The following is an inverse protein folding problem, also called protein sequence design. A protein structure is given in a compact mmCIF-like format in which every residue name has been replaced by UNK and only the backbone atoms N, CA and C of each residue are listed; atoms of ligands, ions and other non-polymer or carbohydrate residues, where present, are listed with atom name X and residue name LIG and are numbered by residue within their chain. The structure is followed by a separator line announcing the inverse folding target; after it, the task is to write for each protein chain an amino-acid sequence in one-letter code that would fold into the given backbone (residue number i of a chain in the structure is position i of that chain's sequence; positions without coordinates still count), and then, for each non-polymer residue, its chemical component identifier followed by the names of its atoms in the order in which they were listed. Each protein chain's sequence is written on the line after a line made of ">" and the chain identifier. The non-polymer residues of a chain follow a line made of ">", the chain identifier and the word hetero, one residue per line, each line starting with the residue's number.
data_IF_860656288884
#
_entry.id   IF_860656288884
#
_cell.length_a   1.000
_cell.length_b   1.000
_cell.length_c   1.000
_cell.angle_alpha   90.00
_cell.angle_beta   90.00
_cell.angle_gamma   90.00
#
_symmetry.space_group_name_H-M   'P 1'
#
loop_
_entity.id
_entity.type
_entity.pdbx_description
1 polymer ?
#
# COMPACT_ATOMS: atom_id res chain seq x y z
N UNK A 1 34.15 -47.95 2.41
CA UNK A 1 34.20 -46.86 1.99
C UNK A 1 33.05 -46.12 2.14
N UNK A 2 33.10 -45.96 3.92
CA UNK A 2 31.74 -45.43 4.28
C UNK A 2 31.59 -44.16 4.15
N UNK A 3 30.44 -43.76 3.27
CA UNK A 3 29.98 -42.16 3.34
C UNK A 3 29.31 -41.92 4.78
N UNK A 4 29.71 -40.98 5.16
CA UNK A 4 29.19 -40.57 6.06
C UNK A 4 28.48 -39.48 5.66
N UNK A 5 26.70 -39.37 5.85
CA UNK A 5 26.18 -38.05 5.85
C UNK A 5 26.43 -36.96 6.59
N UNK A 6 26.66 -36.07 6.85
CA UNK A 6 26.76 -35.10 7.64
C UNK A 6 24.98 -34.68 7.83
N UNK A 7 24.39 -35.38 8.84
CA UNK A 7 22.95 -34.82 8.81
C UNK A 7 22.99 -33.71 10.27
N UNK A 8 23.57 -32.66 10.05
CA UNK A 8 23.78 -31.63 11.23
C UNK A 8 23.44 -30.40 10.94
N UNK A 9 22.80 -30.34 9.56
CA UNK A 9 22.60 -28.91 8.98
C UNK A 9 21.51 -28.27 9.37
N UNK A 10 20.38 -29.26 9.36
CA UNK A 10 18.63 -28.23 9.28
C UNK A 10 18.47 -27.88 10.93
N UNK A 11 19.22 -28.53 11.68
CA UNK A 11 18.73 -28.45 13.54
C UNK A 11 19.52 -26.67 13.90
N UNK A 12 20.62 -26.33 13.24
CA UNK A 12 21.09 -25.81 13.69
C UNK A 12 20.46 -24.34 12.90
N UNK A 13 20.03 -24.24 11.59
CA UNK A 13 19.00 -22.89 11.13
C UNK A 13 17.89 -23.02 12.10
N UNK A 14 17.26 -23.70 11.93
CA UNK A 14 16.15 -23.83 13.14
C UNK A 14 16.29 -22.93 14.08
N UNK A 15 17.05 -23.72 15.12
CA UNK A 15 17.44 -22.86 16.43
C UNK A 15 17.74 -21.26 16.05
N UNK A 16 18.27 -21.00 15.14
CA UNK A 16 18.96 -19.71 15.13
C UNK A 16 17.42 -19.05 14.58
N UNK A 17 16.79 -19.31 13.64
CA UNK A 17 15.80 -19.00 13.42
C UNK A 17 14.35 -18.67 14.87
N UNK A 18 14.87 -19.37 15.72
CA UNK A 18 13.61 -19.19 16.71
C UNK A 18 14.77 -18.57 17.78
N UNK A 19 15.97 -18.46 17.98
CA UNK A 19 16.14 -16.91 19.06
C UNK A 19 16.04 -15.95 18.26
N UNK A 20 16.02 -15.71 16.75
CA UNK A 20 15.81 -14.80 16.12
C UNK A 20 14.47 -13.90 16.38
N UNK A 21 13.37 -15.12 16.85
CA UNK A 21 11.97 -14.73 17.38
C UNK A 21 12.08 -14.36 18.81
N UNK A 22 12.77 -14.19 19.45
CA UNK A 22 12.88 -14.00 20.71
C UNK A 22 13.41 -12.53 21.30
N UNK A 23 14.42 -11.36 20.44
CA UNK A 23 14.78 -10.39 20.46
C UNK A 23 14.40 -9.12 20.95
N UNK A 24 14.26 -8.71 21.51
CA UNK A 24 12.95 -7.57 21.77
C UNK A 24 13.50 -6.79 20.33
N UNK A 25 12.57 -5.96 19.83
CA UNK A 25 12.42 -5.41 18.40
C UNK A 25 12.80 -3.97 19.13
N UNK A 26 13.77 -3.61 18.18
CA UNK A 26 14.38 -2.14 17.92
C UNK A 26 13.19 -1.34 17.15
N UNK A 27 12.71 0.22 17.31
CA UNK A 27 12.39 0.82 16.91
C UNK A 27 12.63 0.84 15.45
N UNK A 28 13.97 0.92 14.96
CA UNK A 28 14.43 0.59 13.38
C UNK A 28 13.72 -0.60 13.03
N UNK A 29 14.05 -1.80 13.66
CA UNK A 29 13.43 -3.01 13.38
C UNK A 29 11.98 -2.69 12.31
N UNK A 30 11.16 -2.27 13.76
CA UNK A 30 9.84 -1.95 13.14
C UNK A 30 9.47 -1.00 11.62
N UNK A 31 10.05 -0.57 12.11
CA UNK A 31 10.31 0.61 10.75
C UNK A 31 10.62 0.25 9.52
N UNK A 32 11.96 -0.81 9.23
CA UNK A 32 12.31 -1.50 8.55
C UNK A 32 11.23 -2.49 8.12
N UNK A 33 10.31 -3.29 9.20
CA UNK A 33 9.47 -4.64 8.81
C UNK A 33 8.73 -3.35 8.20
N UNK A 34 8.01 -2.94 8.61
CA UNK A 34 6.70 -2.06 8.18
C UNK A 34 6.97 -1.38 6.33
N UNK A 35 8.36 -0.67 6.29
CA UNK A 35 8.93 -0.09 4.93
C UNK A 35 8.82 -1.86 4.06
N UNK A 36 9.12 -2.59 4.65
CA UNK A 36 9.45 -4.03 3.17
C UNK A 36 8.03 -4.32 3.37
N UNK A 37 7.27 -4.39 4.19
CA UNK A 37 5.81 -4.96 4.05
C UNK A 37 4.74 -4.31 3.07
N UNK A 38 5.15 -2.85 2.66
CA UNK A 38 4.50 -1.88 2.23
C UNK A 38 5.43 -2.34 0.87
N UNK A 39 6.50 -1.89 0.41
CA UNK A 39 7.19 -2.13 -0.78
C UNK A 39 6.31 -3.53 -1.26
N UNK A 40 6.77 -4.88 -0.49
CA UNK A 40 6.25 -5.93 -1.21
C UNK A 40 4.63 -5.91 -1.46
N UNK A 41 3.99 -5.53 -0.76
CA UNK A 41 2.40 -4.93 -1.40
C UNK A 41 2.45 -4.46 -2.88
N UNK A 42 3.18 -3.30 -2.81
CA UNK A 42 2.95 -2.46 -3.60
C UNK A 42 2.96 -2.96 -4.69
N UNK A 43 4.29 -4.00 -5.00
CA UNK A 43 5.04 -4.77 -5.96
C UNK A 43 3.85 -5.79 -6.78
N UNK A 44 3.79 -6.30 -5.29
CA UNK A 44 2.76 -8.06 -5.51
C UNK A 44 1.02 -7.32 -6.28
N UNK A 45 0.59 -5.87 -5.98
CA UNK A 45 -0.54 -5.70 -6.36
C UNK A 45 -0.65 -4.09 -7.40
N UNK A 46 0.02 -3.72 -7.20
CA UNK A 46 -0.27 -2.41 -8.38
C UNK A 46 1.64 -2.76 -9.39
N UNK A 47 2.08 -3.16 -8.87
CA UNK A 47 3.23 -3.53 -9.73
C UNK A 47 2.92 -4.58 -11.26
N UNK A 48 2.15 -5.94 -10.31
CA UNK A 48 1.53 -6.97 -11.29
C UNK A 48 0.39 -6.47 -11.91
N UNK A 49 -0.68 -5.24 -11.47
CA UNK A 49 -1.86 -5.28 -11.66
C UNK A 49 -1.51 -4.43 -12.93
N UNK A 50 -0.50 -3.00 -13.28
CA UNK A 50 -0.18 -2.60 -14.42
C UNK A 50 0.19 -3.32 -15.36
N UNK A 51 1.21 -4.20 -14.80
CA UNK A 51 1.84 -5.44 -15.72
C UNK A 51 0.56 -5.81 -16.65
N UNK A 52 -0.19 -6.42 -16.16
CA UNK A 52 -1.16 -7.23 -16.65
C UNK A 52 -2.15 -6.05 -17.47
N UNK A 53 -2.26 -5.21 -16.90
CA UNK A 53 -3.24 -4.02 -17.52
C UNK A 53 -2.57 -3.92 -18.78
N UNK A 54 -1.54 -3.86 -18.71
CA UNK A 54 -0.58 -2.83 -20.06
C UNK A 54 -0.08 -4.55 -20.92
N UNK A 55 0.05 -5.66 -21.00
CA UNK A 55 -0.23 -6.62 -21.44
C UNK A 55 -1.57 -6.32 -21.82
N UNK A 56 -2.48 -6.83 -21.17
CA UNK A 56 -3.90 -7.07 -21.75
C UNK A 56 -4.39 -5.93 -23.09
N UNK A 57 -3.99 -4.30 -22.58
CA UNK A 57 -4.34 -3.26 -24.28
C UNK A 57 -3.20 -3.84 -24.94
N UNK A 58 -2.09 -4.28 -25.27
CA UNK A 58 -1.21 -4.81 -25.83
C UNK A 58 -1.56 -6.08 -26.92
N UNK A 59 -1.87 -6.52 -26.46
CA UNK A 59 -2.62 -7.71 -26.83
C UNK A 59 -4.13 -7.52 -27.39
N UNK A 60 -4.96 -6.84 -26.85
CA UNK A 60 -6.26 -6.34 -26.88
C UNK A 60 -6.89 -7.29 -26.07
N UNK A 61 -6.63 -8.43 -24.87
CA UNK A 61 -7.54 -9.47 -24.25
C UNK A 61 -8.18 -8.39 -22.99
N UNK A 62 -9.43 -8.15 -23.13
CA UNK A 62 -10.14 -7.58 -22.31
C UNK A 62 -9.95 -7.95 -20.39
N UNK A 63 -10.40 -9.06 -20.60
CA UNK A 63 -10.02 -9.71 -19.01
C UNK A 63 -8.78 -9.88 -18.82
N UNK A 64 -7.61 -9.32 -19.51
CA UNK A 64 -6.34 -9.22 -18.29
C UNK A 64 -6.50 -7.81 -18.30
N UNK A 65 -6.81 -6.83 -19.22
CA UNK A 65 -7.01 -5.52 -18.45
C UNK A 65 -7.83 -5.48 -17.37
N UNK A 66 -9.09 -6.30 -17.52
CA UNK A 66 -10.20 -6.10 -16.46
C UNK A 66 -8.86 -6.71 -14.63
N UNK A 67 -8.57 -7.91 -14.92
CA UNK A 67 -7.69 -8.66 -13.89
C UNK A 67 -6.61 -7.28 -13.11
N UNK A 68 -5.94 -6.55 -14.64
CA UNK A 68 -4.91 -5.98 -13.62
C UNK A 68 -5.61 -4.71 -13.19
N UNK A 69 -6.78 -3.96 -13.45
CA UNK A 69 -7.45 -2.83 -12.74
C UNK A 69 -7.93 -3.17 -11.32
N UNK A 70 -8.85 -4.49 -11.66
CA UNK A 70 -9.18 -4.99 -10.62
C UNK A 70 -7.52 -5.23 -9.24
N UNK A 71 -6.26 -5.53 -9.44
CA UNK A 71 -5.53 -6.30 -8.34
C UNK A 71 -4.91 -4.75 -8.22
N UNK A 72 -4.87 -3.67 -8.59
CA UNK A 72 -4.51 -2.22 -8.77
C UNK A 72 -5.91 -1.81 -7.31
N UNK A 73 -7.07 -1.73 -7.29
CA UNK A 73 -7.93 -1.49 -6.75
C UNK A 73 -7.69 -2.17 -5.12
N UNK A 74 -6.75 -3.44 -5.24
CA UNK A 74 -6.95 -4.30 -4.33
C UNK A 74 -5.76 -3.79 -3.21
N UNK A 75 -5.47 -1.95 -3.21
CA UNK A 75 -3.65 -1.98 -2.75
C UNK A 75 -4.27 -1.25 -1.35
N UNK A 76 -4.77 -1.04 -0.72
CA UNK A 76 -5.40 -0.52 0.87
C UNK A 76 -5.20 -1.98 1.66
N UNK A 77 -5.71 -3.40 1.30
CA UNK A 77 -6.03 -4.37 1.70
C UNK A 77 -4.48 -5.28 1.54
N UNK A 78 -4.67 -5.16 0.27
CA UNK A 78 -2.86 -5.76 0.55
C UNK A 78 -1.44 -4.97 1.29
N UNK A 79 -1.41 -3.69 1.53
CA UNK A 79 -0.59 -2.73 2.61
C UNK A 79 -0.86 -3.48 3.80
N UNK A 80 -2.17 -3.38 4.43
CA UNK A 80 -2.57 -4.03 5.67
C UNK A 80 -2.32 -5.72 5.91
N UNK A 81 -2.22 -6.54 4.63
CA UNK A 81 -1.74 -7.97 5.22
C UNK A 81 0.04 -8.04 4.89
N UNK A 82 0.49 -7.10 3.89
CA UNK A 82 2.17 -7.04 3.90
C UNK A 82 2.62 -6.70 5.39
N UNK A 83 2.09 -5.24 5.93
CA UNK A 83 2.43 -5.00 6.95
C UNK A 83 2.75 -6.01 8.11
N UNK A 84 1.19 -6.63 8.30
CA UNK A 84 0.98 -7.46 9.02
C UNK A 84 1.40 -8.51 9.18
N UNK A 85 1.89 -9.08 8.17
CA UNK A 85 2.95 -10.09 7.97
C UNK A 85 4.12 -10.47 8.52
N UNK A 86 5.24 -8.68 7.90
CA UNK A 86 6.29 -8.19 8.39
C UNK A 86 6.29 -8.18 9.77
N UNK A 87 5.46 -7.36 10.26
CA UNK A 87 5.63 -7.55 11.65
C UNK A 87 5.49 -9.06 12.88
N UNK A 88 4.87 -10.21 11.84
CA UNK A 88 4.62 -11.31 12.72
C UNK A 88 3.73 -11.39 13.24
N UNK A 89 2.43 -10.66 12.94
CA UNK A 89 1.06 -10.97 13.38
C UNK A 89 0.46 -12.28 12.98
N UNK A 90 -0.52 -12.75 13.93
CA UNK A 90 -1.37 -13.88 14.06
C UNK A 90 -2.46 -13.37 12.81
N UNK A 91 -3.15 -14.53 12.73
CA UNK A 91 -3.74 -14.41 11.48
C UNK A 91 -4.99 -13.76 11.40
N UNK A 92 -5.56 -13.90 12.81
CA UNK A 92 -6.45 -12.63 13.04
C UNK A 92 -6.15 -10.92 13.41
N UNK A 93 -5.35 -11.21 13.88
CA UNK A 93 -4.64 -10.00 13.70
C UNK A 93 -4.75 -9.73 12.32
N UNK A 94 -3.90 -10.35 11.23
CA UNK A 94 -3.46 -9.92 9.97
C UNK A 94 -5.05 -9.76 9.20
N UNK A 95 -5.76 -10.75 9.56
CA UNK A 95 -7.54 -10.09 9.40
C UNK A 95 -7.58 -8.78 9.75
N UNK A 96 -7.52 -8.29 10.94
CA UNK A 96 -8.40 -7.38 10.99
C UNK A 96 -7.39 -6.40 10.59
N UNK A 97 -6.15 -6.52 10.25
CA UNK A 97 -5.69 -5.12 9.24
C UNK A 97 -5.91 -5.21 8.12
N UNK A 98 -6.07 -6.05 7.45
CA UNK A 98 -6.53 -5.96 6.11
C UNK A 98 -8.14 -5.03 5.89
N UNK A 99 -8.60 -5.33 6.77
CA UNK A 99 -9.82 -4.82 7.44
C UNK A 99 -9.80 -3.38 7.38
N UNK A 100 -9.39 -2.96 8.70
CA UNK A 100 -8.83 -1.87 8.70
C UNK A 100 -8.36 -0.64 7.94
N UNK A 101 -7.19 -1.31 7.30
CA UNK A 101 -6.76 -0.55 5.71
C UNK A 101 -7.50 -0.56 5.16
N UNK A 102 -8.64 -1.28 4.15
CA UNK A 102 -9.48 -1.23 3.63
C UNK A 102 -10.90 -0.18 4.22
N UNK A 103 -10.96 -0.29 5.32
CA UNK A 103 -12.23 0.82 5.47
C UNK A 103 -11.91 1.79 6.06
N UNK A 104 -10.48 2.05 6.66
CA UNK A 104 -9.81 3.24 7.40
C UNK A 104 -9.07 4.39 6.52
N UNK A 105 -9.17 3.47 4.95
CA UNK A 105 -8.40 4.13 4.05
C UNK A 105 -9.36 4.67 2.78
N UNK A 106 -10.85 4.36 2.90
CA UNK A 106 -11.91 4.82 2.29
C UNK A 106 -11.71 4.22 0.76
N UNK A 107 -11.46 3.10 1.29
CA UNK A 107 -11.26 2.25 -0.69
C UNK A 107 -12.30 1.24 -0.61
N UNK A 108 -12.73 1.52 0.53
CA UNK A 108 -14.75 0.63 0.25
C UNK A 108 -15.40 1.55 0.67
N UNK A 109 -16.53 1.68 0.26
CA UNK A 109 -17.43 2.64 0.74
C UNK A 109 -19.14 2.33 -0.27
N UNK A 110 -19.88 2.88 0.24
CA UNK A 110 -21.55 2.27 -0.45
C UNK A 110 -22.19 4.53 -1.03
N UNK A 111 -22.37 4.05 -2.06
CA UNK A 111 -22.97 5.19 -2.35
C UNK A 111 -24.22 5.96 -2.18
N UNK A 112 -24.23 6.82 -1.77
CA UNK A 112 -25.42 7.51 -1.06
C UNK A 112 -26.80 8.10 -2.11
N UNK A 113 -26.11 8.26 -3.48
CA UNK A 113 -27.09 8.59 -4.40
C UNK A 113 -26.54 7.41 -5.82
N UNK A 114 -27.59 6.78 -6.67
CA UNK A 114 -27.48 5.99 -8.28
C UNK A 114 -26.30 7.20 -9.20
N UNK A 115 -25.51 6.66 -9.55
CA UNK A 115 -24.88 6.88 -11.24
C UNK A 115 -25.61 6.68 -12.30
N UNK A 116 -25.72 7.46 -13.09
CA UNK A 116 -25.84 6.18 -14.53
C UNK A 116 -24.78 5.98 -15.17
N UNK A 117 -25.21 4.70 -15.86
CA UNK A 117 -24.24 3.79 -16.67
C UNK A 117 -23.48 4.85 -17.78
N UNK A 118 -22.29 4.91 -17.47
CA UNK A 118 -21.05 5.98 -18.32
C UNK A 118 -19.62 5.15 -18.91
N UNK A 119 -19.54 5.08 -20.17
CA UNK A 119 -18.45 4.52 -20.83
C UNK A 119 -17.48 5.33 -20.34
N UNK A 120 -16.48 4.65 -19.87
CA UNK A 120 -15.02 5.49 -19.66
C UNK A 120 -13.65 4.54 -20.27
N UNK A 121 -12.56 5.34 -20.84
CA UNK A 121 -11.32 4.70 -21.34
C UNK A 121 -11.16 3.49 -21.17
N UNK A 122 -11.40 2.51 -20.03
CA UNK A 122 -11.58 1.14 -19.30
C UNK A 122 -12.48 0.67 -19.67
N UNK A 123 -13.67 0.73 -20.70
CA UNK A 123 -14.82 0.08 -20.21
C UNK A 123 -15.86 0.56 -19.81
N UNK A 124 -16.64 -0.67 -20.10
CA UNK A 124 -18.37 0.14 -19.86
C UNK A 124 -18.95 0.06 -18.13
N UNK A 125 -19.06 1.47 -17.36
CA UNK A 125 -19.04 0.84 -16.25
C UNK A 125 -21.22 1.21 -16.09
N UNK A 126 -21.82 -0.41 -15.72
CA UNK A 126 -23.03 -0.13 -15.70
C UNK A 126 -23.64 0.81 -14.50
N UNK A 127 -25.16 1.49 -14.44
CA UNK A 127 -25.54 2.01 -13.58
C UNK A 127 -25.35 1.35 -12.28
N UNK A 128 -25.25 2.22 -11.12
CA UNK A 128 -25.07 1.75 -10.38
C UNK A 128 -26.38 2.60 -9.00
N UNK A 129 -27.09 1.65 -8.13
CA UNK A 129 -28.23 1.95 -7.71
C UNK A 129 -27.86 2.65 -6.12
N UNK A 130 -28.40 3.40 -6.10
CA UNK A 130 -27.87 4.24 -4.24
C UNK A 130 -27.66 2.72 -3.46
N UNK A 131 -26.71 2.50 -2.82
CA UNK A 131 -26.46 1.64 -1.85
C UNK A 131 -25.70 0.59 -1.93
N UNK A 132 -24.64 0.74 -3.66
CA UNK A 132 -23.96 -0.07 -4.41
C UNK A 132 -22.54 -0.34 -3.48
N UNK A 133 -21.92 -0.95 -3.11
CA UNK A 133 -20.83 -1.08 -2.92
C UNK A 133 -19.54 -0.59 -4.24
N UNK A 134 -19.14 0.37 -3.77
CA UNK A 134 -17.64 0.19 -4.69
C UNK A 134 -16.53 0.76 -4.12
N UNK A 135 -15.64 -0.02 -4.76
CA UNK A 135 -14.07 -0.51 -4.31
C UNK A 135 -13.10 0.45 -5.06
N UNK A 136 -12.19 1.38 -4.60
CA UNK A 136 -11.36 2.43 -5.10
C UNK A 136 -9.79 1.64 -4.81
N UNK A 137 -9.02 2.41 -4.98
CA UNK A 137 -7.34 1.95 -4.45
C UNK A 137 -7.65 2.46 -3.05
N UNK A 138 -8.32 2.92 -2.65
CA UNK A 138 -8.39 3.67 -1.25
C UNK A 138 -6.95 5.33 -0.86
N UNK A 139 -7.19 5.37 -0.02
CA UNK A 139 -6.03 6.90 0.48
C UNK A 139 -4.65 5.52 1.43
N UNK A 140 -4.02 5.42 0.45
CA UNK A 140 -2.56 4.45 0.86
C UNK A 140 -1.95 4.53 2.42
N UNK A 141 -1.89 6.28 2.70
CA UNK A 141 -1.01 6.87 3.44
C UNK A 141 -2.10 6.41 5.06
N UNK A 142 -3.35 6.34 4.92
CA UNK A 142 -4.31 6.11 5.83
C UNK A 142 -4.56 4.58 6.03
N UNK A 143 -4.26 3.76 4.95
CA UNK A 143 -4.43 2.46 4.88
C UNK A 143 -3.23 2.00 5.90
N UNK A 144 -2.32 2.51 5.58
CA UNK A 144 -0.79 2.38 6.49
C UNK A 144 -0.97 2.39 7.52
N UNK A 145 -1.47 3.95 8.28
CA UNK A 145 -1.43 3.96 9.66
C UNK A 145 -2.42 3.27 10.21
N UNK A 146 -3.72 2.83 9.60
CA UNK A 146 -4.91 2.04 9.88
C UNK A 146 -4.30 0.48 10.18
N UNK A 147 -3.37 0.07 9.32
CA UNK A 147 -3.09 -1.60 9.73
C UNK A 147 -2.07 -1.36 10.54
N UNK A 148 -1.14 -0.47 10.77
CA UNK A 148 -0.35 -0.01 11.76
C UNK A 148 -1.28 0.17 12.95
N UNK A 149 -2.02 0.49 13.30
CA UNK A 149 -2.50 0.73 14.79
C UNK A 149 -3.11 -0.53 14.98
N UNK A 150 -4.38 -1.20 13.52
CA UNK A 150 -4.55 -2.52 14.10
C UNK A 150 -3.77 -3.67 14.29
N UNK A 151 -2.28 -3.96 13.61
CA UNK A 151 -1.35 -4.92 14.02
C UNK A 151 -1.23 -4.35 15.64
N UNK A 152 -0.49 -3.33 15.88
CA UNK A 152 -0.45 -2.76 17.19
C UNK A 152 -1.10 -3.36 18.58
N UNK A 153 -2.58 -3.49 17.93
CA UNK A 153 -3.67 -3.27 19.16
C UNK A 153 -3.93 -4.88 19.30
N UNK A 154 -3.48 -5.65 18.03
CA UNK A 154 -3.95 -7.24 17.68
C UNK A 154 -2.82 -7.69 18.60
N UNK A 155 -1.66 -7.74 18.38
CA UNK A 155 -0.34 -7.78 18.84
C UNK A 155 -0.02 -7.78 20.08
N UNK A 156 -0.48 -6.26 20.52
CA UNK A 156 -0.94 -5.96 22.32
C UNK A 156 -1.55 -6.83 23.08
N UNK A 157 -3.12 -7.34 22.37
CA UNK A 157 -4.05 -8.24 23.04
C UNK A 157 -3.76 -9.72 22.92
N UNK A 158 -2.98 -9.78 21.94
CA UNK A 158 -3.25 -11.33 22.03
C UNK A 158 -2.53 -11.83 22.95
N UNK A 159 -2.71 -13.10 23.35
CA UNK A 159 -2.72 -13.92 24.77
C UNK A 159 -2.73 -13.19 25.88
N UNK A 160 -4.09 -12.42 25.91
CA UNK A 160 -4.25 -11.55 27.20
C UNK A 160 -5.89 -11.78 27.91
N UNK A 161 -6.30 -12.61 27.00
CA UNK A 161 -8.19 -13.00 27.36
C UNK A 161 -8.36 -14.22 26.83
N UNK A 162 -8.81 -14.65 27.61
CA UNK A 162 -9.64 -16.35 26.69
C UNK A 162 -10.68 -16.03 25.87
N UNK A 163 -10.65 -14.75 25.76
CA UNK A 163 -11.92 -14.72 24.32
C UNK A 163 -11.10 -13.82 23.04
N UNK A 164 -10.01 -14.54 23.12
CA UNK A 164 -8.82 -14.07 22.10
C UNK A 164 -9.50 -14.06 20.34
N UNK A 165 -10.23 -15.43 19.99
CA UNK A 165 -10.67 -15.24 18.99
C UNK A 165 -11.49 -14.02 18.21
N UNK A 166 -12.32 -14.01 19.20
CA UNK A 166 -13.26 -12.58 19.01
C UNK A 166 -12.98 -11.10 19.21
N UNK A 167 -11.97 -11.14 20.25
CA UNK A 167 -12.04 -9.61 21.05
C UNK A 167 -10.89 -9.27 20.50
N UNK A 168 -9.76 -10.20 19.75
CA UNK A 168 -8.65 -9.45 18.78
C UNK A 168 -8.93 -9.04 17.80
N UNK A 169 -9.97 -9.49 16.98
CA UNK A 169 -10.03 -9.05 15.72
C UNK A 169 -11.01 -8.15 15.60
N UNK A 170 -12.25 -7.92 17.04
CA UNK A 170 -12.93 -6.88 16.85
C UNK A 170 -11.65 -5.64 17.32
N UNK A 171 -11.59 -5.51 18.06
CA UNK A 171 -10.88 -4.48 18.82
C UNK A 171 -9.38 -3.63 17.52
N UNK A 172 -9.10 -4.65 17.10
CA UNK A 172 -7.78 -4.44 16.22
C UNK A 172 -8.45 -4.05 14.86
N UNK A 173 -9.66 -4.17 14.66
CA UNK A 173 -10.20 -3.79 13.33
C UNK A 173 -11.15 -2.37 13.84
N UNK A 174 -11.75 -2.35 14.78
CA UNK A 174 -12.21 -1.10 15.23
C UNK A 174 -11.63 -0.17 15.59
N UNK A 175 -10.49 -0.11 16.16
CA UNK A 175 -9.04 0.73 16.37
C UNK A 175 -8.54 1.39 15.46
N UNK A 176 -8.16 0.49 14.19
CA UNK A 176 -7.16 0.67 13.00
C UNK A 176 -8.49 1.39 11.71
N UNK A 177 -9.48 1.25 12.13
CA UNK A 177 -10.85 1.85 11.17
C UNK A 177 -11.17 3.18 11.92
N UNK A 178 -11.21 3.30 12.89
CA UNK A 178 -11.78 4.78 13.53
C UNK A 178 -10.06 5.74 13.03
N UNK A 179 -8.82 5.24 13.28
CA UNK A 179 -7.80 5.85 13.60
C UNK A 179 -7.32 6.15 12.15
N UNK A 180 -8.17 4.81 10.47
CA UNK A 180 -7.53 5.29 9.85
C UNK A 180 -8.16 6.37 8.91
N UNK A 181 -9.99 6.42 9.17
CA UNK A 181 -10.51 7.07 8.75
C UNK A 181 -10.64 8.28 9.76
N UNK A 182 -9.89 8.92 10.58
CA UNK A 182 -9.58 10.00 11.09
C UNK A 182 -8.55 10.60 10.43
N UNK A 183 -7.52 9.94 10.03
CA UNK A 183 -6.37 10.12 9.55
C UNK A 183 -6.31 10.42 7.91
N UNK A 184 -7.61 9.61 7.39
CA UNK A 184 -8.15 10.00 5.79
C UNK A 184 -8.49 11.35 5.78
N UNK A 185 -8.88 12.42 7.00
CA UNK A 185 -10.15 12.92 6.97
C UNK A 185 -8.93 14.20 6.81
N UNK A 186 -7.98 14.23 7.23
CA UNK A 186 -6.66 14.99 7.09
C UNK A 186 -5.93 15.24 6.38
N UNK A 187 -5.14 13.83 6.01
CA UNK A 187 -4.35 13.73 4.61
C UNK A 187 -4.88 13.84 3.55
N UNK A 188 -6.32 13.38 3.32
CA UNK A 188 -7.19 13.26 1.61
C UNK A 188 -7.11 15.14 1.07
N UNK A 189 -7.26 15.50 1.99
CA UNK A 189 -8.00 17.29 1.72
C UNK A 189 -6.02 18.22 1.23
N UNK A 190 -4.98 17.73 2.42
CA UNK A 190 -3.41 18.01 2.15
C UNK A 190 -3.16 17.49 1.04
N UNK A 191 -3.40 16.38 0.47
CA UNK A 191 -2.66 15.52 -0.56
C UNK A 191 -3.35 16.19 -1.77
N UNK A 192 -4.80 16.39 -1.94
CA UNK A 192 -5.38 16.63 -2.72
C UNK A 192 -4.80 18.63 -3.34
N UNK A 193 -4.62 19.12 -2.40
CA UNK A 193 -3.72 20.40 -2.01
C UNK A 193 -2.15 20.54 -2.83
N UNK A 194 -1.94 19.36 -2.15
CA UNK A 194 -0.55 19.17 -3.04
C UNK A 194 -0.51 18.87 -4.27
N UNK A 195 -1.63 17.58 -4.89
CA UNK A 195 -1.57 17.25 -6.06
C UNK A 195 -2.33 18.45 -7.15
N UNK A 196 -3.27 19.34 -6.56
CA UNK A 196 -3.50 20.71 -7.28
C UNK A 196 -2.17 21.62 -7.44
N UNK A 197 -1.41 21.92 -6.24
CA UNK A 197 -0.79 23.28 -6.44
C UNK A 197 0.39 22.10 -7.52
N UNK A 198 0.53 21.29 -7.76
CA UNK A 198 1.80 20.52 -8.74
C UNK A 198 1.30 20.67 -10.19
N UNK A 199 -0.20 20.30 -10.38
CA UNK A 199 -1.08 20.42 -11.18
C UNK A 199 -0.92 21.80 -12.20
N UNK A 200 -1.18 22.85 -11.02
CA UNK A 200 -1.17 24.37 -11.59
C UNK A 200 0.18 24.65 -12.05
N UNK A 201 1.09 24.35 -11.41
CA UNK A 201 2.55 24.88 -11.92
C UNK A 201 2.90 24.30 -13.12
N UNK A 202 2.28 23.00 -13.54
CA UNK A 202 2.29 22.70 -15.27
C UNK A 202 1.48 23.26 -16.17
N UNK A 203 0.50 23.94 -15.73
CA UNK A 203 -0.39 24.71 -16.35
C UNK A 203 0.12 25.87 -16.57
N UNK A 204 1.03 26.21 -15.95
CA UNK A 204 1.77 27.90 -16.33
C UNK A 204 2.62 27.76 -17.27
N UNK A 205 3.84 26.53 -16.58
CA UNK A 205 4.68 26.21 -17.73
C UNK A 205 5.24 24.93 -17.31
N UNK A 206 4.93 24.22 -18.27
CA UNK A 206 4.95 23.26 -18.64
C UNK A 206 6.15 22.72 -18.24
N UNK A 207 7.46 23.26 -18.32
CA UNK A 207 9.12 23.04 -18.47
C UNK A 207 9.30 22.71 -17.60
N UNK A 208 8.87 24.45 -16.38
CA UNK A 208 9.26 24.40 -14.99
C UNK A 208 8.18 24.22 -14.32
N UNK A 209 7.18 23.62 -14.69
CA UNK A 209 6.56 22.26 -13.60
C UNK A 209 7.00 21.18 -13.82
N UNK A 210 7.58 20.35 -14.64
CA UNK A 210 8.15 19.41 -14.83
C UNK A 210 9.50 19.06 -14.12
N UNK A 211 10.27 20.64 -14.22
CA UNK A 211 11.48 20.28 -13.12
C UNK A 211 10.92 20.71 -11.91
N UNK A 212 10.59 21.42 -11.46
CA UNK A 212 9.81 21.45 -9.40
C UNK A 212 9.16 20.24 -9.14
N UNK A 213 8.49 19.36 -10.23
CA UNK A 213 7.72 17.89 -9.81
C UNK A 213 8.81 17.40 -9.53
N UNK A 214 9.66 17.26 -10.14
CA UNK A 214 11.12 16.05 -10.73
C UNK A 214 11.87 16.42 -9.44
N UNK A 215 12.03 17.56 -9.10
CA UNK A 215 13.09 18.14 -7.70
C UNK A 215 11.74 17.44 -6.58
N UNK A 216 11.20 17.87 -6.19
CA UNK A 216 10.13 17.91 -5.41
C UNK A 216 9.84 15.89 -5.00
N UNK A 217 9.61 15.35 -5.98
CA UNK A 217 10.13 13.64 -6.18
C UNK A 217 11.23 13.65 -5.98
N UNK A 218 12.00 14.03 -6.24
CA UNK A 218 13.83 13.09 -5.63
C UNK A 218 14.13 13.68 -4.16
N UNK A 219 13.59 14.49 -3.66
CA UNK A 219 13.20 15.17 -2.23
C UNK A 219 12.57 13.81 -1.52
N UNK A 220 11.62 13.42 -1.87
CA UNK A 220 10.76 12.11 -1.23
C UNK A 220 11.03 10.86 -1.66
N UNK A 221 12.13 10.75 -2.74
CA UNK A 221 13.06 9.60 -2.47
C UNK A 221 13.70 9.54 -1.58
N UNK A 222 14.68 10.93 -1.50
CA UNK A 222 15.29 10.65 0.31
C UNK A 222 15.17 10.45 1.54
N UNK A 223 13.45 10.50 1.60
CA UNK A 223 12.68 10.14 2.69
C UNK A 223 12.74 8.90 2.54
N UNK A 224 12.75 8.18 3.76
CA UNK A 224 12.19 6.45 4.21
C UNK A 224 10.72 6.20 3.86
N UNK A 225 10.42 7.03 3.14
CA UNK A 225 8.73 6.39 2.13
C UNK A 225 8.54 6.14 1.38
N UNK A 226 8.07 5.21 0.69
CA UNK A 226 8.45 3.66 -0.58
C UNK A 226 7.51 5.33 -1.59
N UNK A 227 8.32 5.39 -2.45
CA UNK A 227 8.07 6.31 -3.87
C UNK A 227 6.92 6.08 -4.39
N UNK A 228 6.16 4.38 -4.41
CA UNK A 228 5.30 4.51 -5.58
C UNK A 228 4.21 4.59 -4.37
N UNK A 229 4.24 4.63 -3.00
CA UNK A 229 3.31 4.77 -1.98
C UNK A 229 2.59 6.60 -2.31
N UNK A 230 3.75 7.11 -2.64
CA UNK A 230 4.02 8.80 -2.55
C UNK A 230 3.36 8.82 -3.72
N UNK A 231 3.88 8.22 -5.00
CA UNK A 231 3.02 8.38 -6.55
C UNK A 231 1.53 8.40 -6.42
N UNK A 232 0.96 7.31 -5.83
CA UNK A 232 -0.25 6.80 -5.69
C UNK A 232 -1.18 7.71 -4.94
N UNK A 233 -0.45 8.40 -3.45
CA UNK A 233 -0.89 9.25 -2.60
C UNK A 233 -1.02 10.96 -3.30
N UNK A 234 -0.63 10.79 -3.84
CA UNK A 234 -0.59 12.35 -5.09
C UNK A 234 -1.51 12.33 -6.23
N UNK A 235 -1.51 11.11 -6.21
CA UNK A 235 -2.52 10.91 -8.05
C UNK A 235 -2.15 11.92 -8.65
N UNK A 236 -0.87 11.61 -9.37
CA UNK A 236 -0.46 12.58 -10.36
C UNK A 236 -1.35 12.74 -11.86
N UNK A 237 -1.24 13.50 -12.09
CA UNK A 237 -2.27 13.04 -13.67
C UNK A 237 -1.01 12.60 -14.49
N UNK A 238 -0.96 12.24 -15.73
CA UNK A 238 -0.07 11.85 -16.23
C UNK A 238 0.93 12.71 -16.98
N UNK A 239 1.51 14.13 -17.15
CA UNK A 239 2.18 14.93 -17.27
C UNK A 239 3.38 15.04 -16.27
N UNK A 240 2.22 14.97 -14.98
CA UNK A 240 2.99 14.90 -13.49
C UNK A 240 3.95 13.84 -13.18
N UNK A 241 3.50 12.40 -13.68
CA UNK A 241 4.00 11.14 -13.65
C UNK A 241 5.07 11.11 -13.82
N UNK A 242 5.11 11.69 -15.75
CA UNK A 242 6.09 11.34 -16.37
C UNK A 242 7.40 12.16 -15.79
N UNK A 243 6.96 13.45 -15.28
CA UNK A 243 8.06 14.37 -14.98
C UNK A 243 8.73 13.65 -13.76
N UNK A 244 8.16 12.85 -12.74
CA UNK A 244 8.31 12.18 -11.44
C UNK A 244 8.99 11.01 -11.56
N UNK A 245 8.83 10.82 -12.92
CA UNK A 245 9.76 8.96 -13.30
C UNK A 245 10.84 9.61 -13.55
N UNK A 246 11.30 11.06 -14.36
CA UNK A 246 12.34 11.32 -14.66
C UNK A 246 13.12 11.70 -13.89
N UNK A 247 12.51 12.13 -12.65
CA UNK A 247 13.09 12.79 -11.07
C UNK A 247 13.46 11.66 -10.43
N UNK A 248 13.05 10.14 -10.53
CA UNK A 248 13.10 9.07 -10.18
C UNK A 248 14.45 8.50 -10.91
N UNK A 249 14.90 8.36 -11.98
CA UNK A 249 15.83 7.93 -12.94
C UNK A 249 16.90 8.76 -12.30
N UNK A 250 17.10 10.01 -12.52
CA UNK A 250 17.66 11.06 -11.69
C UNK A 250 18.36 11.05 -10.73
N UNK A 251 17.47 10.98 -9.57
CA UNK A 251 17.56 10.29 -8.43
C UNK A 251 18.55 8.96 -8.37
N UNK A 252 18.14 7.83 -9.27
CA UNK A 252 18.88 6.63 -9.14
C UNK A 252 20.43 6.72 -9.65
N UNK A 253 20.36 7.64 -10.41
CA UNK A 253 22.22 8.15 -10.81
C UNK A 253 23.23 8.67 -9.67
N UNK A 254 22.13 10.08 -9.52
CA UNK A 254 23.10 10.55 -8.00
C UNK A 254 23.01 9.65 -6.68
N UNK A 255 22.40 8.27 -6.62
CA UNK A 255 22.35 7.82 -5.69
C UNK A 255 23.37 6.79 -5.83
N UNK A 256 23.13 6.15 -6.96
CA UNK A 256 24.97 5.37 -7.15
C UNK A 256 26.09 6.15 -7.63
N UNK A 257 26.17 7.23 -7.86
CA UNK A 257 27.07 7.71 -7.48
C UNK A 257 27.81 8.44 -6.50
N UNK A 258 26.85 8.77 -5.32
CA UNK A 258 27.31 8.67 -4.23
C UNK A 258 27.24 7.71 -3.62
N UNK A 259 27.64 6.42 -3.29
CA UNK A 259 27.63 5.25 -2.85
C UNK A 259 28.84 4.45 -3.26
#
# INVERSE_FOLDING_TARGET
>A
MDATVNSSTPVKEKSTLLDKKKQPRTVRDVVFDVSTGISNAILAVLGMGLLMASLGNLLHITPLVQAGLMGQKMLAPALGVGIAIMMRANILTTGAALIAATVGSNAVYFTTASSPATHTATGWIADQAAGSLIMTSGQPVSAVLAALLAVFVGNWLTGKTPLDMMLVPFAATLAGTIFGLGTAAVTTPFLNWVSESLASTMKVNPFLGAFVVSVVWFLFLMTPASSAALAIAVMLDPLSGGAALIGTTAGFVVYTAMG
#
